data_IF_094895168584
#
_entry.id   IF_094895168584
#
_cell.length_a   1.000
_cell.length_b   1.000
_cell.length_c   1.000
_cell.angle_alpha   90.00
_cell.angle_beta   90.00
_cell.angle_gamma   90.00
#
_symmetry.space_group_name_H-M   'P 1'
#
loop_
_entity.id
_entity.type
_entity.pdbx_description
1 polymer ?
#
# COMPACT_ATOMS: atom_id res chain seq x y z
N UNK A 1 11.86 -3.13 -16.35
CA UNK A 1 12.77 -4.07 -15.50
C UNK A 1 13.14 -3.75 -13.69
N UNK A 2 12.60 -4.90 -13.13
CA UNK A 2 13.12 -4.68 -11.57
C UNK A 2 14.28 -4.77 -11.52
N UNK A 3 15.25 -3.85 -11.16
CA UNK A 3 16.31 -3.85 -10.32
C UNK A 3 16.15 -5.11 -9.33
N UNK A 4 17.46 -5.84 -8.88
CA UNK A 4 18.17 -6.77 -7.87
C UNK A 4 17.93 -6.24 -6.51
N UNK A 5 17.85 -4.84 -6.81
CA UNK A 5 17.65 -4.71 -5.18
C UNK A 5 16.32 -4.45 -4.91
N UNK A 6 15.29 -3.66 -5.94
CA UNK A 6 13.83 -3.45 -5.35
C UNK A 6 13.77 -5.03 -5.62
N UNK A 7 13.72 -5.71 -5.95
CA UNK A 7 13.32 -7.38 -5.79
C UNK A 7 13.87 -7.74 -4.84
N UNK A 8 14.90 -7.58 -4.51
CA UNK A 8 15.18 -8.28 -2.34
C UNK A 8 15.08 -7.63 -1.86
N UNK A 9 14.38 -5.84 -1.72
CA UNK A 9 13.08 -5.40 -0.91
C UNK A 9 11.80 -5.92 -1.02
N UNK A 10 11.54 -6.27 -1.93
CA UNK A 10 10.24 -6.64 -2.14
C UNK A 10 9.67 -8.06 -0.96
N UNK A 11 10.92 -8.72 -1.60
CA UNK A 11 11.20 -10.45 -1.23
C UNK A 11 11.60 -10.20 0.64
N UNK A 12 12.48 -9.12 1.04
CA UNK A 12 12.40 -9.13 2.22
C UNK A 12 11.25 -8.99 3.87
N UNK A 13 10.35 -8.93 2.91
CA UNK A 13 8.73 -8.72 4.03
C UNK A 13 8.24 -10.09 3.48
N UNK A 14 8.53 -10.76 2.42
CA UNK A 14 7.67 -11.84 3.02
C UNK A 14 8.60 -12.88 3.41
N UNK A 15 9.91 -12.72 3.60
CA UNK A 15 11.06 -13.33 4.42
C UNK A 15 10.86 -13.06 5.65
N UNK A 16 10.46 -11.96 6.15
CA UNK A 16 10.31 -11.81 7.57
C UNK A 16 8.93 -12.07 8.45
N UNK A 17 8.11 -12.40 7.44
CA UNK A 17 6.72 -12.88 7.46
C UNK A 17 6.82 -14.65 7.74
N UNK A 18 7.41 -14.98 6.82
CA UNK A 18 8.04 -17.02 7.12
C UNK A 18 8.61 -16.96 8.30
N UNK A 19 9.76 -16.15 9.05
CA UNK A 19 11.01 -16.03 10.04
C UNK A 19 9.75 -16.25 11.03
N UNK A 20 8.43 -15.12 11.03
CA UNK A 20 7.52 -14.73 12.18
C UNK A 20 6.63 -15.98 12.39
N UNK A 21 6.05 -16.35 11.57
CA UNK A 21 5.51 -17.43 11.01
C UNK A 21 5.87 -18.96 11.77
N UNK A 22 7.23 -18.98 11.39
CA UNK A 22 7.49 -19.93 11.65
C UNK A 22 8.05 -19.98 13.49
N UNK A 23 8.32 -19.15 13.82
CA UNK A 23 8.28 -18.87 15.61
C UNK A 23 7.28 -18.48 16.05
N UNK A 24 6.52 -17.59 15.86
CA UNK A 24 5.15 -17.58 16.45
C UNK A 24 3.67 -18.21 16.06
N UNK A 25 3.53 -18.35 14.99
CA UNK A 25 2.42 -18.52 14.35
C UNK A 25 1.58 -17.68 13.50
N UNK A 26 1.41 -17.82 12.52
CA UNK A 26 0.55 -16.92 11.40
C UNK A 26 -0.26 -15.97 12.31
N UNK A 27 -1.40 -15.85 13.11
CA UNK A 27 -1.59 -15.07 13.57
C UNK A 27 -0.83 -13.80 14.02
N UNK A 28 0.39 -14.49 15.12
CA UNK A 28 0.95 -13.64 16.15
C UNK A 28 2.70 -12.87 14.69
N UNK A 29 2.53 -13.42 14.15
CA UNK A 29 3.38 -13.37 12.84
C UNK A 29 2.57 -11.77 11.93
N UNK A 30 1.38 -12.11 12.02
CA UNK A 30 0.90 -10.85 11.46
C UNK A 30 0.79 -9.35 11.99
N UNK A 31 0.18 -9.66 13.04
CA UNK A 31 0.32 -8.61 14.73
C UNK A 31 1.71 -7.69 14.54
N UNK A 32 2.73 -8.76 14.58
CA UNK A 32 3.95 -8.17 14.94
C UNK A 32 4.17 -7.64 13.54
N UNK A 33 3.83 -7.73 12.55
CA UNK A 33 4.11 -6.86 11.05
C UNK A 33 3.56 -5.95 11.04
N UNK A 34 2.29 -6.02 11.76
CA UNK A 34 1.23 -4.42 11.88
C UNK A 34 2.02 -3.56 12.76
N UNK A 35 2.91 -3.90 13.38
CA UNK A 35 3.29 -2.91 14.81
C UNK A 35 3.59 -1.96 13.45
N UNK A 36 4.05 -0.76 14.07
CA UNK A 36 5.06 0.20 13.34
C UNK A 36 4.37 0.09 12.34
N UNK A 37 3.42 -0.07 11.71
CA UNK A 37 3.06 0.01 10.12
C UNK A 37 2.69 1.55 9.89
N UNK A 38 1.65 2.02 10.92
CA UNK A 38 0.91 3.72 11.03
C UNK A 38 2.27 4.21 10.83
N UNK A 39 3.10 4.78 12.01
CA UNK A 39 4.67 5.31 11.84
C UNK A 39 5.27 5.21 10.91
N UNK A 40 5.31 4.39 10.09
CA UNK A 40 5.93 4.60 8.90
C UNK A 40 5.25 4.54 7.22
N UNK A 41 3.96 4.62 7.64
CA UNK A 41 3.04 5.29 6.35
C UNK A 41 2.86 6.59 6.76
N UNK A 42 2.77 6.96 7.94
CA UNK A 42 3.25 8.70 8.27
C UNK A 42 4.29 9.07 7.54
N UNK A 43 5.44 8.79 8.09
CA UNK A 43 6.90 9.04 7.81
C UNK A 43 7.17 9.08 6.00
N UNK A 44 6.71 8.26 5.63
CA UNK A 44 6.44 8.05 3.87
C UNK A 44 5.44 8.78 3.11
N UNK A 45 4.29 9.06 3.68
CA UNK A 45 3.42 9.48 3.19
C UNK A 45 3.08 11.09 3.31
N UNK A 46 3.35 11.62 4.79
CA UNK A 46 2.96 12.89 5.11
C UNK A 46 3.86 13.97 4.45
N UNK A 47 4.97 13.98 3.54
CA UNK A 47 5.71 15.05 3.14
C UNK A 47 5.43 14.98 1.61
N UNK A 48 4.67 13.90 1.59
CA UNK A 48 3.78 13.56 -0.37
C UNK A 48 2.45 14.44 -0.09
N UNK A 49 1.64 14.20 0.92
CA UNK A 49 0.26 14.62 0.44
C UNK A 49 -0.20 16.00 1.33
N UNK A 50 1.21 16.41 2.55
CA UNK A 50 0.76 17.85 3.64
C UNK A 50 0.77 18.72 2.21
N UNK A 51 0.00 19.56 2.76
CA UNK A 51 -0.18 20.86 1.48
C UNK A 51 -0.59 20.70 0.30
N UNK A 52 -0.68 19.89 -0.19
CA UNK A 52 -0.93 19.39 -1.59
C UNK A 52 -2.42 18.77 -1.81
N UNK A 53 -3.57 18.15 -2.54
CA UNK A 53 -4.03 17.24 -2.93
C UNK A 53 -3.92 15.82 -2.97
N UNK A 54 -5.16 15.02 -2.37
CA UNK A 54 -3.78 13.70 -2.13
C UNK A 54 -3.90 13.50 -4.06
N UNK A 55 -4.22 13.21 -4.68
CA UNK A 55 -4.01 13.12 -6.38
C UNK A 55 -2.56 13.76 -6.86
N UNK A 56 -1.85 14.44 -6.40
CA UNK A 56 -1.01 15.77 -6.58
C UNK A 56 0.28 14.88 -5.74
N UNK A 57 -0.34 14.08 -4.39
CA UNK A 57 0.84 13.79 -3.51
C UNK A 57 0.93 12.39 -4.14
N UNK A 58 0.03 11.64 -4.54
CA UNK A 58 0.04 9.95 -5.21
C UNK A 58 1.03 10.19 -6.24
N UNK A 59 0.63 10.94 -7.20
CA UNK A 59 1.39 11.46 -8.25
C UNK A 59 3.17 11.48 -8.26
N UNK A 60 3.45 12.20 -7.26
CA UNK A 60 4.81 12.08 -7.08
C UNK A 60 5.33 11.16 -6.29
N UNK A 61 5.12 9.69 -6.00
CA UNK A 61 5.30 8.28 -5.57
C UNK A 61 5.39 7.53 -6.50
N UNK A 62 4.86 7.83 -8.10
CA UNK A 62 4.51 6.96 -9.09
C UNK A 62 6.31 6.32 -8.98
N UNK A 63 6.93 7.44 -9.41
CA UNK A 63 8.53 6.97 -9.90
C UNK A 63 8.92 6.23 -8.77
N UNK A 64 8.78 5.69 -7.60
CA UNK A 64 9.06 4.75 -6.36
C UNK A 64 8.89 3.79 -6.50
N UNK A 65 7.28 3.69 -6.95
CA UNK A 65 6.39 2.08 -7.41
C UNK A 65 7.02 1.32 -8.58
N UNK A 66 7.32 2.36 -9.68
CA UNK A 66 8.12 1.75 -11.04
C UNK A 66 9.16 1.08 -11.18
N UNK A 67 9.89 1.76 -9.64
CA UNK A 67 11.68 1.16 -9.74
C UNK A 67 10.85 -0.16 -8.97
N UNK A 68 10.16 -0.92 -8.29
CA UNK A 68 9.70 -1.91 -7.79
C UNK A 68 8.48 -2.87 -8.79
N UNK A 69 8.76 -2.18 -10.34
CA UNK A 69 8.00 -2.83 -11.38
C UNK A 69 7.11 -3.22 -11.56
N UNK A 70 6.28 -2.00 -10.51
CA UNK A 70 4.40 -1.91 -11.06
C UNK A 70 4.66 -0.67 -11.73
N UNK A 71 3.10 -0.56 -11.75
CA UNK A 71 2.29 0.56 -13.13
C UNK A 71 1.23 0.69 -12.86
N UNK A 72 1.16 2.35 -11.58
CA UNK A 72 0.37 2.55 -10.62
C UNK A 72 -0.02 4.00 -11.91
N UNK A 73 -1.14 3.86 -11.69
CA UNK A 73 -2.53 5.35 -12.56
C UNK A 73 -3.11 5.95 -11.36
N UNK A 74 -3.50 7.30 -11.09
CA UNK A 74 -3.53 8.42 -10.58
C UNK A 74 -4.87 8.69 -11.03
N UNK A 75 -6.18 8.77 -10.05
CA UNK A 75 -7.02 9.36 -11.01
C UNK A 75 -7.59 10.26 -9.79
N UNK A 76 -7.69 11.55 -9.86
CA UNK A 76 -8.26 12.79 -9.34
C UNK A 76 -9.62 12.37 -9.07
N UNK A 77 -10.43 12.52 -8.35
CA UNK A 77 -12.09 12.05 -7.65
C UNK A 77 -12.62 12.84 -6.96
N UNK A 78 -11.94 13.94 -6.75
CA UNK A 78 -12.14 15.49 -5.57
C UNK A 78 -13.41 15.74 -6.03
N UNK A 79 -14.42 15.59 -5.41
CA UNK A 79 -15.52 16.71 -5.52
C UNK A 79 -16.37 17.15 -4.11
N UNK A 80 -17.02 17.58 -4.03
CA UNK A 80 -18.31 18.18 -3.21
C UNK A 80 -17.34 18.54 -1.64
N UNK A 81 -16.47 19.23 -1.54
CA UNK A 81 -15.34 19.31 -0.21
C UNK A 81 -15.18 18.15 0.09
N UNK A 82 -14.28 17.15 -0.39
CA UNK A 82 -13.46 15.65 -0.26
C UNK A 82 -12.36 16.21 -1.67
N UNK A 83 -11.24 15.57 -0.88
CA UNK A 83 -9.73 15.83 -1.72
C UNK A 83 -9.62 13.63 -1.40
N UNK A 84 -9.57 13.69 -2.51
CA UNK A 84 -9.98 12.22 -3.24
C UNK A 84 -9.22 11.37 -4.18
N UNK A 85 -8.90 10.47 -4.10
CA UNK A 85 -7.65 9.96 -5.24
C UNK A 85 -8.11 8.62 -4.97
N UNK A 86 -8.21 7.53 -6.56
CA UNK A 86 -8.00 6.37 -6.68
C UNK A 86 -6.24 6.31 -7.27
N UNK A 87 -5.46 5.22 -6.56
CA UNK A 87 -4.24 4.69 -7.28
C UNK A 87 -5.11 3.43 -7.81
N UNK A 88 -4.63 3.46 -9.12
CA UNK A 88 -4.86 2.31 -10.33
C UNK A 88 -3.95 1.32 -9.97
N UNK A 89 -3.36 0.18 -9.78
CA UNK A 89 -2.43 -0.73 -9.76
C UNK A 89 -2.49 -1.90 -10.85
N UNK A 90 -2.00 -2.12 -12.33
CA UNK A 90 -2.07 -2.85 -13.39
C UNK A 90 -1.22 -4.00 -13.30
N UNK A 91 -0.21 -3.72 -12.12
CA UNK A 91 0.87 -4.53 -12.27
C UNK A 91 1.20 -4.83 -10.35
N UNK A 92 1.03 -5.91 -10.03
CA UNK A 92 1.80 -6.16 -9.01
C UNK A 92 2.75 -6.88 -8.74
N UNK A 93 3.92 -6.91 -8.31
CA UNK A 93 5.24 -7.74 -8.50
C UNK A 93 4.87 -8.80 -7.50
N UNK A 94 4.64 -9.04 -6.32
CA UNK A 94 4.49 -9.26 -5.04
C UNK A 94 3.51 -10.97 -4.70
N UNK A 95 2.75 -10.65 -6.84
CA UNK A 95 1.71 -11.85 -6.75
C UNK A 95 2.63 -13.36 -7.16
N UNK A 96 3.85 -12.85 -7.67
CA UNK A 96 4.68 -14.01 -7.77
C UNK A 96 5.13 -14.70 -7.09
N UNK A 97 5.33 -13.63 -5.33
CA UNK A 97 6.29 -14.04 -3.90
C UNK A 97 5.37 -14.71 -3.18
N UNK A 98 3.69 -14.64 -3.35
CA UNK A 98 2.85 -15.20 -2.21
C UNK A 98 3.13 -16.49 -2.55
N UNK A 99 3.20 -16.82 -3.57
CA UNK A 99 3.04 -18.73 -3.63
C UNK A 99 4.29 -19.35 -3.56
N UNK A 100 5.40 -18.62 -3.38
CA UNK A 100 6.85 -18.81 -3.02
C UNK A 100 6.72 -19.16 -1.23
N UNK A 101 6.19 -18.28 -0.57
CA UNK A 101 5.93 -18.17 0.82
C UNK A 101 4.68 -19.11 1.75
N UNK A 102 4.10 -19.72 0.58
CA UNK A 102 2.85 -20.01 0.98
C UNK A 102 1.51 -19.62 1.63
N UNK A 103 1.72 -18.19 0.73
CA UNK A 103 0.26 -17.32 1.04
C UNK A 103 -0.66 -17.46 0.16
N UNK A 104 -2.01 -17.27 0.39
CA UNK A 104 -3.13 -16.99 -0.49
C UNK A 104 -3.14 -15.79 -1.25
N UNK A 105 -2.97 -14.83 -0.60
CA UNK A 105 -2.80 -13.75 -1.65
C UNK A 105 -1.71 -13.01 -0.25
N UNK A 106 -0.62 -11.85 -1.29
CA UNK A 106 0.13 -10.98 -0.86
C UNK A 106 -0.19 -10.24 -0.30
N UNK A 107 -1.68 -9.57 -0.40
CA UNK A 107 -2.48 -8.95 0.11
C UNK A 107 -2.31 -8.36 1.82
N UNK A 108 -2.64 -9.31 2.48
CA UNK A 108 -2.53 -9.54 3.89
C UNK A 108 -1.41 -9.27 4.41
N UNK A 109 -0.20 -9.32 4.10
CA UNK A 109 0.96 -8.32 4.67
C UNK A 109 1.25 -7.44 3.69
N UNK A 110 0.72 -6.77 2.44
CA UNK A 110 1.32 -5.85 2.01
C UNK A 110 -0.16 -4.80 1.95
N UNK A 111 -1.00 -4.70 1.13
CA UNK A 111 -1.89 -3.41 1.02
C UNK A 111 -2.93 -3.62 1.69
N UNK A 112 -3.30 -4.37 2.47
CA UNK A 112 -4.01 -4.81 2.89
C UNK A 112 -3.93 -3.95 4.32
N UNK A 113 -2.63 -4.32 5.29
CA UNK A 113 -1.84 -3.58 6.54
C UNK A 113 -2.01 -2.33 6.12
N UNK A 114 -1.18 -1.96 5.07
CA UNK A 114 -0.48 -0.75 4.96
C UNK A 114 -2.14 0.55 4.83
N UNK A 115 -3.08 -0.16 4.06
CA UNK A 115 -4.21 0.67 4.24
C UNK A 115 -4.54 0.73 5.46
N UNK A 116 -4.97 -0.14 6.00
CA UNK A 116 -5.00 -0.42 7.42
C UNK A 116 -4.21 0.83 8.30
N UNK A 117 -3.19 0.72 8.14
CA UNK A 117 -2.12 1.88 8.99
C UNK A 117 -1.81 3.30 8.51
N UNK A 118 -2.46 3.47 6.97
CA UNK A 118 -2.77 4.93 6.65
C UNK A 118 -3.90 5.49 7.25
N UNK A 119 -5.18 4.58 7.72
CA UNK A 119 -6.31 4.89 8.61
C UNK A 119 -5.54 5.40 9.77
N UNK A 120 -4.67 4.80 10.39
CA UNK A 120 -4.54 5.05 11.91
C UNK A 120 -3.62 6.52 11.69
N UNK A 121 -2.54 6.32 10.84
CA UNK A 121 -1.58 7.23 10.94
C UNK A 121 -1.86 8.68 10.30
N UNK A 122 -3.35 8.60 9.97
CA UNK A 122 -3.99 9.89 9.43
C UNK A 122 -5.54 9.85 9.69
N UNK A 123 -5.78 10.06 10.71
CA UNK A 123 -7.36 10.01 11.58
C UNK A 123 -8.40 10.63 10.46
N UNK A 124 -7.56 11.41 10.17
CA UNK A 124 -9.09 12.50 9.12
C UNK A 124 -9.46 11.80 7.74
N UNK A 125 -8.20 10.98 7.26
CA UNK A 125 -8.21 10.09 5.69
C UNK A 125 -9.00 8.77 5.89
N UNK A 126 -9.87 8.65 4.93
CA UNK A 126 -10.20 6.74 4.85
C UNK A 126 -9.64 6.25 3.87
N UNK A 127 -9.13 4.90 3.93
CA UNK A 127 -8.95 4.15 3.05
C UNK A 127 -9.47 3.07 2.73
N UNK A 128 -9.44 3.03 1.72
CA UNK A 128 -10.53 1.20 1.11
C UNK A 128 -10.09 1.09 -0.35
N UNK A 129 -9.60 -0.28 0.01
CA UNK A 129 -9.37 -1.32 -1.19
C UNK A 129 -10.76 -2.03 -1.81
N UNK A 130 -10.81 -1.49 -3.57
CA UNK A 130 -12.09 -1.85 -3.98
C UNK A 130 -11.91 -2.60 -5.05
N UNK A 131 -10.71 -3.32 -5.40
CA UNK A 131 -10.54 -4.30 -6.56
C UNK A 131 -9.02 -4.92 -5.74
N UNK A 132 -8.94 -6.12 -6.53
CA UNK A 132 -7.46 -7.03 -5.77
C UNK A 132 -7.34 -7.99 -7.05
N UNK A 133 -6.22 -7.49 -7.65
CA UNK A 133 -5.44 -8.88 -8.63
C UNK A 133 -5.19 -9.97 -7.72
N UNK A 134 -5.19 -9.80 -6.78
CA UNK A 134 -4.98 -11.32 -5.85
C UNK A 134 -6.73 -12.16 -6.16
N UNK A 135 -7.80 -11.32 -5.98
CA UNK A 135 -8.86 -11.53 -5.96
C UNK A 135 -9.64 -12.09 -7.75
N UNK A 136 -8.62 -11.60 -8.72
CA UNK A 136 -8.96 -12.26 -10.03
C UNK A 136 -9.65 -11.33 -10.80
N UNK A 137 -9.89 -9.66 -10.32
CA UNK A 137 -9.92 -8.44 -11.17
C UNK A 137 -8.63 -8.29 -11.88
N UNK A 138 -9.11 -7.14 -12.78
CA UNK A 138 -8.05 -7.05 -13.85
C UNK A 138 -7.05 -5.96 -12.76
N UNK A 139 -7.83 -5.47 -12.22
CA UNK A 139 -6.13 -4.66 -11.54
C UNK A 139 -6.54 -4.45 -9.85
N UNK A 140 -5.65 -3.92 -9.60
CA UNK A 140 -5.85 -3.27 -8.02
C UNK A 140 -6.45 -1.58 -7.53
N UNK A 141 -7.50 -1.34 -6.91
CA UNK A 141 -7.89 -0.17 -7.08
C UNK A 141 -8.05 0.23 -5.44
N UNK A 142 -7.02 1.62 -4.73
CA UNK A 142 -7.08 1.61 -3.95
C UNK A 142 -7.79 3.58 -3.44
N UNK A 143 -8.66 3.83 -2.97
CA UNK A 143 -9.58 4.70 -3.26
C UNK A 143 -8.76 5.18 -1.58
N UNK A 144 -8.64 6.54 -1.57
CA UNK A 144 -8.25 7.42 -0.13
C UNK A 144 -9.22 8.38 -0.11
N UNK A 145 -9.71 8.94 0.76
CA UNK A 145 -10.06 10.62 0.68
C UNK A 145 -10.02 10.95 2.29
N UNK A 146 -10.49 12.56 1.95
CA UNK A 146 -10.70 13.08 3.31
C UNK A 146 -11.13 14.37 2.91
N UNK A 147 -11.28 15.39 3.83
CA UNK A 147 -11.97 16.75 4.09
C UNK A 147 -11.07 17.69 3.30
N UNK A 148 -11.42 18.46 2.52
CA UNK A 148 -10.63 19.03 1.71
C UNK A 148 -10.00 20.39 2.94
N UNK A 149 -10.67 20.75 4.05
CA UNK A 149 -9.95 21.50 4.40
C UNK A 149 -9.08 20.46 5.80
N UNK A 150 -8.87 19.44 5.51
CA UNK A 150 -7.66 19.00 6.22
C UNK A 150 -6.15 18.55 5.85
N UNK A 151 -5.63 19.44 4.22
CA UNK A 151 -4.74 19.88 3.97
C UNK A 151 -4.04 20.98 5.23
N UNK A 152 -3.13 20.35 6.25
CA UNK A 152 -2.52 20.86 7.09
C UNK A 152 -1.29 21.21 6.41
#
# INVERSE_FOLDING_TARGET
>A
MITKEAAQRLRQRFERFSELKAEYGTSKALEIMRSGQAELQKKLMEPLINQVSLAEGFRQSISIFEEFGMNMEVVDISNVGKDAVLEIQRVCPYMSLAREFGLQTPCQITCDMEVEAVEEAFPDMKGRILSKLACGDCVCVFKYERDTNSRN
#
